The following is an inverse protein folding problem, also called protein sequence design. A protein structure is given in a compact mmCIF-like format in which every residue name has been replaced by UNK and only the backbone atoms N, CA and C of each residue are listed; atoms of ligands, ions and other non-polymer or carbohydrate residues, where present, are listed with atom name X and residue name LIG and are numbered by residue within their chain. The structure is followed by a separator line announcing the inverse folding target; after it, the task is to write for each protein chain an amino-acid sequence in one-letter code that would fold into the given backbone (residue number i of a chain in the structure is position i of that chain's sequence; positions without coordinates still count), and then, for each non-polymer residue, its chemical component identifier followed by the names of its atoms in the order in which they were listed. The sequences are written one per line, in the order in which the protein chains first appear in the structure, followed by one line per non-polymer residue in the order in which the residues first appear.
data_IF_798754680634
#
_entry.id   IF_798754680634
#
_cell.length_a   1.000
_cell.length_b   1.000
_cell.length_c   1.000
_cell.angle_alpha   90.00
_cell.angle_beta   90.00
_cell.angle_gamma   90.00
#
_symmetry.space_group_name_H-M   'P 1'
#
loop_
_entity.id
_entity.type
_entity.pdbx_description
1 polymer ?
#
# COMPACT_ATOMS: atom_id res chain seq x y z
N UNK A 1 -12.35 -28.06 13.51
CA UNK A 1 -11.65 -26.81 12.89
C UNK A 1 -10.56 -26.28 13.08
N UNK A 2 -9.68 -26.56 11.45
CA UNK A 2 -8.29 -26.25 11.88
C UNK A 2 -7.97 -25.12 10.87
N UNK A 3 -7.42 -24.06 11.89
CA UNK A 3 -7.15 -23.24 10.94
C UNK A 3 -5.55 -23.50 10.81
N UNK A 4 -5.36 -22.61 9.12
CA UNK A 4 -3.98 -23.00 8.70
C UNK A 4 -3.54 -21.69 9.06
N UNK A 5 -3.34 -22.25 10.80
CA UNK A 5 -2.08 -21.13 11.48
C UNK A 5 -0.76 -21.36 10.71
N UNK A 6 -0.15 -20.45 9.99
CA UNK A 6 1.42 -20.47 10.02
C UNK A 6 2.25 -19.77 11.31
N UNK A 7 3.11 -19.69 11.99
CA UNK A 7 3.10 -18.50 13.04
C UNK A 7 3.12 -17.20 12.99
N UNK A 8 3.57 -16.77 11.59
CA UNK A 8 3.37 -15.34 10.75
C UNK A 8 2.07 -14.74 10.83
N UNK A 9 1.23 -15.38 10.59
CA UNK A 9 -0.23 -15.11 10.46
C UNK A 9 -1.17 -15.81 10.83
N UNK A 10 -2.41 -15.36 12.06
CA UNK A 10 -3.31 -16.50 12.52
C UNK A 10 -4.69 -15.76 11.26
N UNK A 11 -5.17 -17.36 10.83
CA UNK A 11 -5.90 -17.30 9.73
C UNK A 11 -6.75 -18.30 11.02
N UNK A 12 -8.28 -17.75 10.89
CA UNK A 12 -9.39 -18.51 11.86
C UNK A 12 -10.77 -18.19 11.50
N UNK A 13 -11.85 -18.61 12.16
CA UNK A 13 -12.85 -18.08 11.53
C UNK A 13 -13.33 -18.36 13.57
N UNK A 14 -13.88 -17.07 13.92
CA UNK A 14 -14.06 -16.36 15.71
C UNK A 14 -15.03 -16.49 15.35
N UNK A 15 -16.66 -17.23 15.88
CA UNK A 15 -17.89 -16.95 15.31
C UNK A 15 -18.55 -16.98 13.99
N UNK A 16 -18.58 -15.94 13.29
CA UNK A 16 -18.89 -15.99 12.21
C UNK A 16 -17.86 -15.05 11.20
N UNK A 17 -16.48 -14.48 11.89
CA UNK A 17 -15.78 -13.44 11.25
C UNK A 17 -14.43 -14.59 10.73
N UNK A 18 -14.26 -14.36 9.08
CA UNK A 18 -13.02 -14.53 9.19
C UNK A 18 -11.97 -13.81 9.40
N UNK A 19 -11.22 -14.15 10.07
CA UNK A 19 -10.01 -13.09 10.93
C UNK A 19 -9.17 -13.63 10.42
N UNK A 20 -8.35 -12.71 9.99
CA UNK A 20 -6.62 -12.52 9.74
C UNK A 20 -6.15 -11.58 10.35
N UNK A 21 -5.21 -12.25 11.26
CA UNK A 21 -4.08 -11.44 12.40
C UNK A 21 -2.81 -11.28 11.60
N UNK A 22 -1.98 -10.74 11.17
CA UNK A 22 -0.12 -10.81 10.99
C UNK A 22 0.01 -10.42 12.22
N UNK A 23 1.09 -11.58 12.57
CA UNK A 23 1.57 -12.09 13.83
C UNK A 23 3.30 -12.16 13.64
N UNK A 24 3.69 -10.96 13.58
CA UNK A 24 5.33 -11.03 13.32
C UNK A 24 5.29 -9.48 13.85
N UNK A 25 5.18 -9.44 15.09
CA UNK A 25 5.58 -7.78 15.97
C UNK A 25 6.55 -7.29 16.26
N UNK A 26 7.47 -8.28 15.90
CA UNK A 26 8.92 -7.72 16.35
C UNK A 26 9.42 -7.72 14.75
N UNK A 27 9.15 -7.98 13.57
CA UNK A 27 9.22 -7.32 12.42
C UNK A 27 8.26 -6.40 11.70
N UNK A 28 7.28 -5.59 12.51
CA UNK A 28 6.40 -4.82 12.37
C UNK A 28 5.33 -5.47 11.27
N UNK A 29 5.24 -6.59 11.42
CA UNK A 29 3.98 -7.44 10.85
C UNK A 29 4.29 -7.67 9.36
N UNK A 30 5.61 -7.18 8.72
CA UNK A 30 6.05 -7.52 7.48
C UNK A 30 5.86 -8.86 7.06
N UNK A 31 4.75 -8.11 5.51
CA UNK A 31 4.27 -9.48 5.12
C UNK A 31 5.28 -10.61 4.03
N UNK A 32 5.33 -11.77 4.41
CA UNK A 32 5.82 -12.98 3.69
C UNK A 32 5.24 -12.86 2.44
N UNK A 33 6.11 -13.97 1.52
CA UNK A 33 4.60 -14.32 0.42
C UNK A 33 4.45 -15.71 1.06
N UNK A 34 5.05 -16.42 1.89
CA UNK A 34 4.26 -17.37 2.71
C UNK A 34 2.68 -17.05 3.35
N UNK A 35 2.67 -15.69 3.86
CA UNK A 35 1.81 -15.04 4.64
C UNK A 35 0.67 -14.41 3.66
N UNK A 36 1.42 -14.06 2.25
CA UNK A 36 -0.03 -13.35 1.39
C UNK A 36 0.02 -14.25 0.39
N UNK A 37 0.26 -15.71 0.14
CA UNK A 37 -0.56 -17.25 -0.30
C UNK A 37 -1.49 -17.73 0.61
N UNK A 38 -0.99 -17.71 1.88
CA UNK A 38 -2.31 -18.10 2.93
C UNK A 38 -3.37 -16.99 3.47
N UNK A 39 -2.98 -15.83 3.20
CA UNK A 39 -4.00 -14.84 3.18
C UNK A 39 -5.11 -14.99 2.30
N UNK A 40 -4.34 -15.33 0.77
CA UNK A 40 -4.99 -14.84 -0.47
C UNK A 40 -5.83 -16.50 -0.99
N UNK A 41 -5.16 -17.83 0.17
CA UNK A 41 -6.23 -19.02 -0.38
C UNK A 41 -6.97 -19.19 0.64
N UNK A 42 -7.19 -17.99 1.80
CA UNK A 42 -8.11 -17.98 2.75
C UNK A 42 -9.41 -17.05 2.31
N UNK A 43 -8.99 -15.74 1.79
CA UNK A 43 -9.97 -14.90 1.32
C UNK A 43 -11.26 -15.65 0.25
N UNK A 44 -10.08 -16.53 -0.44
CA UNK A 44 -10.97 -17.28 -1.52
C UNK A 44 -11.81 -18.53 -1.09
N UNK A 45 -11.50 -19.23 -0.08
CA UNK A 45 -12.24 -20.23 0.66
C UNK A 45 -13.38 -19.62 1.10
N UNK A 46 -13.68 -18.08 2.11
CA UNK A 46 -14.25 -17.65 2.53
C UNK A 46 -15.17 -16.58 1.95
N UNK A 47 -15.15 -16.35 0.85
CA UNK A 47 -16.15 -15.72 -0.42
C UNK A 47 -17.14 -16.51 -0.69
N UNK A 48 -17.38 -17.52 -0.51
CA UNK A 48 -18.44 -18.94 -0.90
C UNK A 48 -18.78 -19.42 0.32
N UNK A 49 -18.15 -19.21 1.91
CA UNK A 49 -18.38 -19.93 2.76
C UNK A 49 -19.57 -19.37 3.85
N UNK A 50 -20.43 -19.86 3.94
CA UNK A 50 -21.71 -19.45 4.21
C UNK A 50 -21.58 -19.15 5.37
N UNK A 51 -20.33 -20.16 6.43
CA UNK A 51 -20.38 -19.76 7.97
C UNK A 51 -19.13 -18.43 8.20
N UNK A 52 -18.95 -17.95 6.96
CA UNK A 52 -18.38 -16.75 7.37
C UNK A 52 -19.06 -15.47 6.68
N UNK A 53 -19.74 -14.67 7.79
CA UNK A 53 -20.03 -13.56 7.75
C UNK A 53 -19.62 -12.23 6.82
N UNK A 54 -18.24 -12.04 7.32
CA UNK A 54 -17.10 -11.21 6.79
C UNK A 54 -15.96 -11.44 7.59
N UNK A 55 -15.38 -10.43 6.78
CA UNK A 55 -13.71 -10.90 7.11
C UNK A 55 -12.70 -9.00 7.87
N UNK A 56 -11.92 -9.86 8.36
CA UNK A 56 -11.37 -8.91 9.94
C UNK A 56 -9.98 -9.22 9.79
N UNK A 57 -8.99 -8.18 9.32
CA UNK A 57 -7.58 -8.15 9.73
C UNK A 57 -6.64 -7.12 10.63
N UNK A 58 -6.01 -7.75 11.28
CA UNK A 58 -5.49 -6.94 12.11
C UNK A 58 -4.07 -7.43 12.45
N UNK A 59 -3.03 -6.17 13.46
CA UNK A 59 -1.93 -6.81 13.56
C UNK A 59 -1.63 -6.94 14.76
N UNK A 60 -0.87 -8.09 15.08
CA UNK A 60 -0.42 -8.42 16.26
C UNK A 60 0.98 -7.68 17.22
N UNK A 61 0.59 -7.08 18.36
CA UNK A 61 1.47 -6.32 18.70
C UNK A 61 0.87 -4.61 19.04
N UNK A 62 1.64 -4.13 19.87
CA UNK A 62 1.59 -2.67 19.61
C UNK A 62 1.90 -1.26 18.76
N UNK A 63 2.75 -1.82 17.69
CA UNK A 63 3.20 -0.95 16.68
C UNK A 63 2.36 -0.47 15.10
N UNK A 64 1.79 -1.35 14.94
CA UNK A 64 1.14 -1.04 13.59
C UNK A 64 0.39 -1.90 13.26
N UNK A 65 -0.78 -1.75 12.50
CA UNK A 65 -0.97 -3.29 11.17
C UNK A 65 0.47 -3.69 10.90
N UNK A 66 1.05 -3.63 9.76
CA UNK A 66 1.82 -3.77 8.98
C UNK A 66 2.61 -2.19 8.18
N UNK A 67 4.18 -2.91 8.30
CA UNK A 67 5.12 -1.96 7.81
C UNK A 67 5.41 -1.89 6.25
N UNK A 68 4.95 -2.85 5.46
CA UNK A 68 5.13 -3.69 3.97
C UNK A 68 5.28 -4.70 4.07
N UNK A 69 5.91 -4.89 2.64
CA UNK A 69 6.65 -6.47 2.49
C UNK A 69 8.04 -6.76 2.94
N UNK A 70 8.17 -7.71 3.10
CA UNK A 70 9.66 -8.71 3.64
C UNK A 70 10.48 -8.75 2.77
N UNK A 71 11.05 -7.11 2.09
CA UNK A 71 11.91 -6.86 0.72
C UNK A 71 13.42 -7.59 0.98
N UNK A 72 13.72 -8.18 1.97
CA UNK A 72 15.05 -8.77 2.42
C UNK A 72 15.00 -10.00 1.21
N UNK A 73 14.37 -10.48 1.19
CA UNK A 73 14.28 -12.30 0.63
C UNK A 73 14.86 -11.55 -1.73
N UNK A 74 13.53 -10.28 -1.53
CA UNK A 74 14.13 -9.59 -2.73
C UNK A 74 15.75 -9.28 -2.66
N UNK A 75 15.70 -8.61 -1.84
CA UNK A 75 17.44 -7.62 -2.16
C UNK A 75 18.46 -8.63 -2.30
N UNK A 76 18.38 -9.80 -1.49
CA UNK A 76 19.83 -11.02 -1.20
C UNK A 76 19.32 -11.58 -2.83
N UNK A 77 18.00 -11.64 -3.67
CA UNK A 77 18.12 -12.40 -5.03
C UNK A 77 18.52 -12.00 -5.56
N UNK A 78 18.22 -10.44 -5.65
CA UNK A 78 18.71 -9.18 -6.67
C UNK A 78 20.33 -9.14 -6.71
N UNK A 79 20.92 -9.06 -5.52
CA UNK A 79 22.39 -9.36 -5.31
C UNK A 79 23.41 -10.19 -6.11
N UNK A 80 22.24 -11.21 -6.17
CA UNK A 80 22.87 -12.91 -6.86
C UNK A 80 22.11 -13.18 -8.17
N UNK A 81 21.45 -12.48 -8.98
CA UNK A 81 20.91 -12.69 -10.35
C UNK A 81 19.82 -13.39 -9.92
N UNK A 82 19.09 -13.23 -9.09
CA UNK A 82 18.01 -14.19 -8.77
C UNK A 82 16.49 -13.32 -9.21
N UNK A 83 17.06 -12.15 -9.48
CA UNK A 83 15.79 -10.97 -9.57
C UNK A 83 14.12 -11.77 -10.27
N UNK A 84 14.15 -12.35 -10.77
CA UNK A 84 13.14 -13.29 -10.91
C UNK A 84 12.65 -13.90 -10.28
N UNK A 85 12.97 -13.87 -9.13
CA UNK A 85 11.82 -13.86 -7.87
C UNK A 85 10.67 -13.09 -7.46
N UNK A 86 10.95 -11.79 -8.16
CA UNK A 86 10.08 -10.53 -8.03
C UNK A 86 8.85 -10.80 -9.04
N UNK A 87 8.65 -11.87 -9.85
CA UNK A 87 7.36 -12.59 -10.46
C UNK A 87 6.28 -13.14 -9.60
N UNK A 88 6.59 -14.14 -8.88
CA UNK A 88 5.74 -14.44 -7.89
C UNK A 88 5.57 -13.88 -7.01
N UNK A 89 6.62 -13.15 -6.38
CA UNK A 89 6.22 -12.47 -5.32
C UNK A 89 5.48 -11.55 -5.66
N UNK A 90 5.37 -10.61 -6.16
CA UNK A 90 4.37 -9.31 -6.53
C UNK A 90 3.47 -9.86 -7.00
N UNK A 91 3.26 -11.00 -8.18
CA UNK A 91 1.87 -11.64 -8.84
C UNK A 91 1.03 -12.27 -7.88
N UNK A 92 1.57 -12.92 -6.41
CA UNK A 92 0.68 -13.40 -5.87
C UNK A 92 0.11 -11.95 -4.41
N UNK A 93 1.46 -11.26 -4.51
CA UNK A 93 0.64 -10.19 -3.42
C UNK A 93 -0.53 -8.75 -3.73
N UNK A 94 -0.18 -8.89 -5.18
CA UNK A 94 -1.24 -7.94 -6.35
C UNK A 94 -2.20 -8.74 -6.13
N UNK A 95 -2.34 -10.10 -6.89
CA UNK A 95 -3.93 -10.57 -6.94
C UNK A 95 -4.36 -10.42 -5.63
N UNK A 96 -3.71 -11.00 -4.45
CA UNK A 96 -4.33 -10.67 -2.88
C UNK A 96 -4.84 -9.48 -2.91
N UNK A 97 -4.56 -8.41 -3.47
CA UNK A 97 -4.95 -6.83 -2.94
C UNK A 97 -6.02 -7.12 -4.19
N UNK A 98 -6.40 -7.29 -5.22
CA UNK A 98 -7.23 -7.66 -6.58
C UNK A 98 -8.41 -8.24 -5.44
N UNK A 99 -8.37 -9.25 -5.46
CA UNK A 99 -9.29 -9.89 -4.14
C UNK A 99 -9.78 -9.04 -2.98
N UNK A 100 -9.09 -8.45 -2.31
CA UNK A 100 -9.46 -7.31 -1.46
C UNK A 100 -10.43 -6.27 -2.00
N UNK A 101 -9.95 -5.60 -3.07
CA UNK A 101 -10.78 -4.75 -3.49
C UNK A 101 -12.16 -4.81 -3.58
N UNK A 102 -12.19 -6.95 -4.39
CA UNK A 102 -13.89 -6.79 -5.18
C UNK A 102 -14.06 -8.12 -3.81
N UNK A 103 -13.94 -8.00 -2.59
CA UNK A 103 -14.25 -9.09 -2.25
C UNK A 103 -15.55 -9.11 -1.95
N UNK A 104 -16.37 -10.07 -2.44
CA UNK A 104 -17.87 -10.11 -2.34
C UNK A 104 -18.82 -9.83 -0.85
N UNK A 105 -17.87 -9.97 0.14
CA UNK A 105 -18.44 -9.61 1.84
C UNK A 105 -17.98 -8.46 2.10
N UNK A 106 -18.24 -7.57 3.26
CA UNK A 106 -17.68 -6.87 3.90
C UNK A 106 -15.85 -7.36 4.44
N UNK A 107 -15.13 -6.42 4.40
CA UNK A 107 -13.77 -6.33 4.43
C UNK A 107 -13.34 -5.17 5.79
N UNK A 108 -13.05 -5.49 6.62
CA UNK A 108 -12.87 -4.83 8.11
C UNK A 108 -11.10 -4.60 8.35
N UNK A 109 -10.61 -3.53 8.17
CA UNK A 109 -9.44 -3.42 8.25
C UNK A 109 -9.26 -2.52 9.66
N UNK A 110 -8.52 -2.97 10.18
CA UNK A 110 -8.02 -2.15 11.92
C UNK A 110 -6.42 -1.73 11.16
N UNK A 111 -6.65 -0.55 10.68
CA UNK A 111 -5.48 0.19 10.11
C UNK A 111 -4.79 1.07 11.59
N UNK A 112 -4.60 0.07 12.21
CA UNK A 112 -4.12 1.37 14.04
C UNK A 112 -2.21 1.46 13.80
N UNK A 113 -1.98 2.06 14.28
CA UNK A 113 -0.35 2.55 14.15
C UNK A 113 0.10 2.44 12.73
N UNK A 114 1.19 1.83 12.42
CA UNK A 114 2.31 2.02 11.14
C UNK A 114 1.04 0.69 10.19
N UNK A 115 1.24 2.02 9.10
CA UNK A 115 0.52 1.19 7.78
C UNK A 115 1.60 1.46 6.73
N UNK A 116 2.30 0.47 5.91
CA UNK A 116 3.07 0.59 4.94
C UNK A 116 3.11 0.31 3.85
N UNK A 117 3.17 0.85 2.67
CA UNK A 117 3.27 -0.52 1.77
C UNK A 117 2.46 -1.28 1.61
N UNK A 118 3.26 -2.70 1.40
CA UNK A 118 2.04 -4.11 1.20
C UNK A 118 0.66 -3.98 2.99
N UNK A 119 1.51 -3.23 4.19
CA UNK A 119 0.31 -3.06 4.92
C UNK A 119 -0.91 -2.20 3.93
N UNK A 120 -0.72 -1.16 3.41
CA UNK A 120 -1.70 -0.66 2.76
C UNK A 120 -2.61 -1.23 1.39
N UNK A 121 -1.83 -1.93 0.84
CA UNK A 121 -2.07 -3.14 0.23
C UNK A 121 -3.38 -4.20 0.76
N UNK A 122 -2.91 -4.64 1.72
CA UNK A 122 -3.88 -5.58 2.75
C UNK A 122 -4.78 -5.27 3.42
N UNK A 123 -5.14 -3.87 3.40
CA UNK A 123 -6.08 -2.91 4.30
C UNK A 123 -6.93 -1.84 3.75
N UNK A 124 -6.28 -1.03 3.11
CA UNK A 124 -6.63 0.30 2.46
C UNK A 124 -7.46 -0.42 0.85
N UNK A 125 -7.99 -1.20 0.52
CA UNK A 125 -8.79 -1.84 -0.04
C UNK A 125 -9.88 -2.26 -0.13
N UNK A 126 -10.35 -2.64 1.39
CA UNK A 126 -11.05 -3.59 2.29
C UNK A 126 -12.47 -1.98 2.36
N UNK A 127 -13.70 -2.71 2.32
CA UNK A 127 -15.05 -1.37 2.22
C UNK A 127 -14.83 -1.17 3.41
N UNK A 128 -14.27 -1.37 4.87
CA UNK A 128 -14.62 -0.85 6.04
C UNK A 128 -13.50 -0.55 6.53
N UNK A 129 -12.54 1.00 6.62
CA UNK A 129 -11.45 0.68 6.97
C UNK A 129 -11.30 1.78 7.57
N UNK A 130 -10.80 1.32 8.99
CA UNK A 130 -10.74 2.07 10.21
C UNK A 130 -8.84 2.45 10.58
N UNK A 131 -9.13 3.72 10.67
CA UNK A 131 -8.15 4.46 11.71
C UNK A 131 -8.44 4.80 12.75
N UNK A 132 -7.21 5.45 13.41
CA UNK A 132 -7.07 5.69 14.63
C UNK A 132 -5.96 7.10 15.04
N UNK A 133 -5.78 7.64 16.61
CA UNK A 133 -4.86 8.93 16.49
C UNK A 133 -3.33 8.38 16.07
N UNK A 134 -3.15 7.26 16.28
CA UNK A 134 -1.84 6.20 16.30
C UNK A 134 -1.50 5.79 14.75
N UNK A 135 -2.77 6.53 14.30
CA UNK A 135 -2.40 5.36 12.31
C UNK A 135 -1.11 6.48 11.92
N UNK A 136 -0.38 5.78 11.19
CA UNK A 136 0.76 5.96 10.51
C UNK A 136 1.03 5.19 9.18
N UNK A 137 0.19 6.02 8.02
CA UNK A 137 0.17 5.27 6.98
C UNK A 137 0.99 5.87 5.68
N UNK A 138 1.58 5.23 5.38
CA UNK A 138 2.90 5.91 3.89
C UNK A 138 2.99 4.81 3.21
N UNK A 139 3.35 5.44 1.63
CA UNK A 139 3.79 4.52 0.61
C UNK A 139 5.26 4.99 0.55
N UNK A 140 6.61 4.65 1.06
CA UNK A 140 7.68 5.25 1.36
C UNK A 140 8.71 4.43 0.27
N UNK A 141 7.93 4.28 -0.82
CA UNK A 141 8.86 3.04 -1.78
C UNK A 141 10.10 4.15 -2.32
N UNK A 142 9.91 5.29 -2.49
CA UNK A 142 10.85 5.97 -3.45
C UNK A 142 12.12 6.75 -2.72
N UNK A 143 11.94 5.97 -1.29
CA UNK A 143 13.31 6.53 -0.59
C UNK A 143 14.16 4.85 -0.54
N UNK A 144 13.91 3.69 -1.11
CA UNK A 144 14.51 2.53 -1.27
C UNK A 144 14.30 2.12 -2.34
N UNK A 145 14.62 2.99 -3.60
CA UNK A 145 15.26 2.99 -5.29
C UNK A 145 13.68 1.92 -5.59
N UNK A 146 12.18 2.17 -4.87
CA UNK A 146 10.72 1.40 -5.47
C UNK A 146 10.09 2.52 -5.71
N UNK A 147 9.21 1.67 -6.22
CA UNK A 147 7.18 3.09 -6.21
C UNK A 147 6.77 2.28 -5.54
N UNK A 148 5.59 3.04 -5.11
CA UNK A 148 4.23 2.86 -4.67
C UNK A 148 3.62 1.87 -5.82
N UNK A 149 3.01 0.70 -4.79
CA UNK A 149 2.56 -0.37 -5.44
C UNK A 149 1.20 -1.17 -4.73
N UNK A 150 1.15 -2.51 -4.81
CA UNK A 150 -0.32 -2.86 -4.26
C UNK A 150 -1.32 -1.89 -4.65
N UNK A 151 -1.91 -1.63 -5.59
CA UNK A 151 -2.90 -0.76 -5.92
C UNK A 151 -2.66 0.68 -5.07
N UNK A 152 -1.74 1.30 -4.17
CA UNK A 152 -1.07 2.20 -4.29
C UNK A 152 -1.35 3.49 -4.47
N UNK A 153 -1.35 3.63 -6.08
CA UNK A 153 -0.96 4.87 -6.93
C UNK A 153 -2.76 4.54 -7.35
N UNK A 154 -3.37 3.78 -6.89
CA UNK A 154 -4.35 4.11 -7.50
C UNK A 154 -5.34 5.14 -6.18
N UNK A 155 -4.96 4.59 -4.99
CA UNK A 155 -5.73 5.10 -4.08
C UNK A 155 -4.87 6.51 -4.06
N UNK A 156 -3.24 7.08 -4.56
CA UNK A 156 -2.94 8.32 -4.26
C UNK A 156 -3.40 8.87 -5.23
N UNK A 157 -3.86 8.30 -6.41
CA UNK A 157 -4.18 8.84 -7.66
C UNK A 157 -6.11 9.55 -7.40
N UNK A 158 -6.53 9.49 -6.37
CA UNK A 158 -7.48 9.38 -6.21
C UNK A 158 -7.67 10.77 -4.75
N UNK A 159 -6.67 10.91 -4.17
CA UNK A 159 -6.86 11.70 -3.62
C UNK A 159 -6.88 13.62 -3.55
N UNK A 160 -7.18 14.19 -2.38
CA UNK A 160 -7.99 15.60 -3.32
C UNK A 160 -6.58 16.39 -4.18
N UNK A 161 -6.64 17.21 -5.29
CA UNK A 161 -5.84 17.98 -5.76
C UNK A 161 -4.77 17.05 -5.83
N UNK A 162 -3.41 17.82 -5.63
CA UNK A 162 -2.01 17.43 -5.67
C UNK A 162 -1.43 16.57 -4.87
N UNK A 163 -2.41 16.36 -3.45
CA UNK A 163 -2.30 15.84 -1.97
C UNK A 163 -1.56 13.87 -2.53
N UNK A 164 -1.99 13.67 -3.50
CA UNK A 164 -1.33 11.53 -3.70
C UNK A 164 0.14 11.90 -4.48
N UNK A 165 0.17 12.77 -5.06
CA UNK A 165 1.78 12.97 -6.09
C UNK A 165 2.74 13.32 -5.09
N UNK A 166 2.12 14.65 -4.04
CA UNK A 166 2.63 14.71 -2.78
C UNK A 166 3.19 13.91 -2.15
N UNK A 167 2.69 12.93 -2.05
CA UNK A 167 2.52 11.71 -1.07
C UNK A 167 3.39 10.43 -1.13
N UNK A 168 3.04 10.56 -2.89
CA UNK A 168 4.08 9.73 -3.04
C UNK A 168 5.89 9.89 -3.32
N UNK A 169 6.32 11.32 -3.97
CA UNK A 169 6.90 11.97 -4.10
C UNK A 169 8.04 12.20 -3.27
N UNK A 170 7.31 12.57 -1.92
CA UNK A 170 7.90 12.60 -0.62
C UNK A 170 7.86 11.53 0.60
N UNK A 171 7.11 10.39 0.58
CA UNK A 171 7.12 9.74 1.19
C UNK A 171 6.45 10.05 2.48
N UNK A 172 5.23 10.85 2.44
CA UNK A 172 4.46 11.25 3.57
C UNK A 172 4.06 10.03 4.14
N UNK A 173 3.78 11.15 5.68
CA UNK A 173 3.22 9.92 6.33
C UNK A 173 1.83 10.77 6.73
N UNK A 174 0.95 10.36 6.68
CA UNK A 174 -0.20 10.86 6.69
C UNK A 174 -0.68 10.35 8.11
N UNK A 175 -1.44 10.85 8.45
CA UNK A 175 -2.27 10.50 9.89
C UNK A 175 -3.45 9.97 9.96
N UNK A 176 -4.33 9.19 10.78
CA UNK A 176 -5.63 8.82 10.56
C UNK A 176 -6.28 9.99 10.33
N UNK A 177 -6.37 11.03 10.33
CA UNK A 177 -6.83 12.48 9.66
C UNK A 177 -7.11 12.61 8.55
N UNK A 178 -5.55 12.19 8.18
CA UNK A 178 -5.69 12.20 6.93
C UNK A 178 -5.98 11.15 5.77
N UNK A 179 -5.74 9.99 6.62
CA UNK A 179 -6.47 8.93 5.68
C UNK A 179 -8.28 9.15 5.18
N UNK A 180 -8.58 9.57 6.48
CA UNK A 180 -10.12 10.08 6.31
C UNK A 180 -10.80 10.72 5.20
N UNK A 181 -9.42 11.75 5.63
CA UNK A 181 -9.50 13.27 4.80
C UNK A 181 -9.74 12.96 3.09
N UNK A 182 -8.49 12.31 2.75
CA UNK A 182 -8.34 11.63 1.68
C UNK A 182 -8.75 10.89 0.85
N UNK A 183 -9.92 10.27 1.58
CA UNK A 183 -10.73 8.82 1.05
C UNK A 183 -10.17 7.24 1.42
N UNK A 184 -8.64 7.30 1.75
CA UNK A 184 -7.88 6.23 2.36
C UNK A 184 -9.22 5.60 3.47
N UNK A 185 -9.37 6.12 4.33
CA UNK A 185 -10.42 5.29 5.36
C UNK A 185 -11.52 6.12 5.15
N UNK A 186 -12.29 5.50 6.18
CA UNK A 186 -14.10 5.21 6.06
C UNK A 186 -14.08 5.67 7.62
N UNK A 187 -13.27 5.52 8.69
CA UNK A 187 -14.05 5.11 9.82
C UNK A 187 -12.49 6.20 10.51
N UNK A 188 -12.85 6.58 11.72
CA UNK A 188 -12.02 7.37 12.81
C UNK A 188 -12.77 6.44 14.19
N UNK A 189 -11.69 6.06 14.75
CA UNK A 189 -11.76 5.51 15.78
C UNK A 189 -11.01 5.42 16.91
N UNK A 190 -11.51 6.00 18.41
CA UNK A 190 -9.90 5.94 19.15
C UNK A 190 -9.14 4.59 19.64
N UNK A 191 -8.13 4.42 19.28
CA UNK A 191 -7.42 3.12 19.36
C UNK A 191 -7.62 2.69 20.92
N UNK A 192 -8.12 3.24 21.86
CA UNK A 192 -8.51 2.79 23.04
C UNK A 192 -9.97 1.75 23.05
N UNK A 193 -10.98 2.22 22.11
CA UNK A 193 -12.25 1.60 21.87
C UNK A 193 -11.92 0.40 20.46
N UNK A 194 -10.40 0.31 20.23
CA UNK A 194 -10.29 -0.77 19.26
C UNK A 194 -10.39 -2.49 20.39
N UNK A 195 -10.65 -3.02 21.16
CA UNK A 195 -10.94 -4.15 21.73
C UNK A 195 -12.40 -4.00 21.96
N UNK A 196 -12.70 -3.05 22.51
CA UNK A 196 -14.47 -3.17 22.46
C UNK A 196 -15.23 -3.44 21.02
N UNK A 197 -14.82 -2.61 20.24
CA UNK A 197 -14.95 -2.49 18.64
C UNK A 197 -14.98 -4.57 18.17
N UNK A 198 -13.58 -4.62 18.01
CA UNK A 198 -13.12 -6.05 17.61
C UNK A 198 -13.90 -7.49 18.38
N UNK A 199 -14.06 -6.90 20.17
CA UNK A 199 -15.31 -7.93 20.23
C UNK A 199 -16.87 -7.69 20.11
N UNK A 200 -17.64 -6.64 19.60
CA UNK A 200 -18.44 -6.41 19.29
C UNK A 200 -18.79 -7.17 17.68
N UNK A 201 -17.52 -6.63 16.63
CA UNK A 201 -17.61 -7.06 15.53
C UNK A 201 -17.85 -9.17 15.53
N UNK A 202 -16.97 -9.55 16.44
CA UNK A 202 -16.59 -11.31 16.57
C UNK A 202 -18.28 -11.62 17.35
N UNK A 203 -19.03 -10.75 17.98
CA UNK A 203 -20.16 -11.07 18.60
C UNK A 203 -21.50 -10.94 16.98
N UNK A 204 -21.34 -10.42 15.93
CA UNK A 204 -22.01 -10.46 15.16
C UNK A 204 -22.16 -11.46 14.32
N UNK A 205 -23.73 -11.80 14.11
CA UNK A 205 -24.33 -13.09 13.16
C UNK A 205 -24.49 -12.66 11.75
N UNK A 206 -24.45 -11.12 11.37
CA UNK A 206 -25.06 -11.47 10.00
C UNK A 206 -23.69 -10.33 9.29
N UNK A 207 -23.86 -9.71 8.28
CA UNK A 207 -22.37 -9.21 7.88
C UNK A 207 -23.10 -7.70 7.59
N UNK A 208 -24.71 -7.63 7.51
CA UNK A 208 -25.04 -6.72 6.73
C UNK A 208 -25.05 -5.47 8.33
N UNK A 209 -24.59 -6.11 9.54
CA UNK A 209 -24.84 -5.16 10.95
C UNK A 209 -23.34 -4.52 10.85
N UNK A 210 -22.28 -4.76 9.70
CA UNK A 210 -20.97 -4.43 10.15
C UNK A 210 -20.96 -2.69 10.50
N UNK A 211 -21.84 -2.11 9.54
CA UNK A 211 -21.62 -0.51 9.21
C UNK A 211 -22.09 0.15 11.24
N UNK A 212 -23.62 -0.71 11.33
CA UNK A 212 -24.18 -0.06 12.60
C UNK A 212 -23.22 0.12 13.27
N UNK A 213 -22.44 -1.11 13.59
CA UNK A 213 -21.77 -1.87 14.59
C UNK A 213 -20.67 -0.99 14.73
N UNK A 214 -19.86 -0.59 13.87
CA UNK A 214 -18.64 0.04 13.59
C UNK A 214 -18.99 1.22 14.25
N UNK A 215 -20.32 1.99 13.21
CA UNK A 215 -21.10 3.72 14.13
C UNK A 215 -20.79 3.63 15.53
N UNK A 216 -21.14 2.64 16.19
CA UNK A 216 -21.22 2.75 17.58
C UNK A 216 -20.16 3.15 18.51
N UNK A 217 -18.83 3.34 17.53
CA UNK A 217 -17.45 3.41 17.78
C UNK A 217 -16.79 4.76 17.38
N UNK A 218 -17.75 5.22 16.06
CA UNK A 218 -16.84 5.49 15.59
C UNK A 218 -17.06 7.29 15.55
N UNK A 219 -15.84 8.44 16.02
CA UNK A 219 -15.91 9.43 16.37
C UNK A 219 -15.57 10.20 14.42
N UNK A 220 -15.64 11.64 14.72
CA UNK A 220 -15.31 12.56 13.69
C UNK A 220 -14.08 12.75 13.71
N UNK A 221 -13.39 12.33 12.33
CA UNK A 221 -11.72 12.74 12.52
C UNK A 221 -11.37 13.78 13.01
N UNK A 222 -10.23 14.38 13.51
CA UNK A 222 -9.79 15.43 13.30
C UNK A 222 -9.67 16.07 12.19
N UNK A 223 -9.43 17.57 11.84
CA UNK A 223 -9.03 18.51 10.83
C UNK A 223 -7.36 18.00 10.33
N UNK A 224 -7.29 17.53 8.93
CA UNK A 224 -6.54 17.06 8.26
C UNK A 224 -5.22 17.83 8.23
N UNK A 225 -3.75 17.43 8.75
CA UNK A 225 -2.94 18.48 8.53
C UNK A 225 -2.57 18.50 6.89
N UNK A 226 -2.61 17.47 6.17
CA UNK A 226 -2.35 17.24 4.99
C UNK A 226 -2.94 18.23 4.43
N UNK A 227 -4.27 18.06 4.22
CA UNK A 227 -5.37 19.19 3.82
C UNK A 227 -4.98 20.62 3.86
N UNK A 228 -4.47 21.24 5.64
CA UNK A 228 -4.31 22.19 5.47
C UNK A 228 -2.93 23.01 4.27
N UNK A 229 -2.41 21.88 4.13
CA UNK A 229 -1.08 22.25 3.31
C UNK A 229 -1.71 22.23 1.53
N UNK A 230 -3.03 22.03 1.55
CA UNK A 230 -2.96 21.66 -0.01
C UNK A 230 -3.16 22.77 -0.54
N UNK A 231 -2.75 24.15 -0.37
CA UNK A 231 -2.76 25.40 -1.37
C UNK A 231 -1.47 24.94 -2.13
N UNK A 232 -0.16 25.16 -0.96
CA UNK A 232 1.03 24.96 -2.10
C UNK A 232 1.47 24.08 -2.49
N UNK A 233 0.83 23.05 -2.26
CA UNK A 233 0.94 21.50 -2.62
C UNK A 233 -0.01 21.62 -4.25
N UNK A 234 -0.76 21.78 -4.41
CA UNK A 234 -1.33 21.91 -5.75
C UNK A 234 -1.09 22.53 -6.38
N UNK A 235 -0.17 24.18 -5.68
CA UNK A 235 0.15 24.97 -7.09
C UNK A 235 1.70 24.77 -7.43
N UNK A 236 2.58 23.94 -6.78
CA UNK A 236 3.58 23.37 -6.90
C UNK A 236 3.46 22.05 -7.95
N UNK A 237 2.64 20.87 -7.32
CA UNK A 237 2.67 19.86 -7.94
C UNK A 237 1.82 19.63 -9.09
N UNK A 238 1.19 20.34 -9.54
CA UNK A 238 0.65 20.29 -10.61
C UNK A 238 1.80 20.67 -12.41
N UNK A 239 2.73 21.17 -11.89
CA UNK A 239 4.01 21.06 -12.82
C UNK A 239 4.12 19.72 -13.32
N UNK A 240 4.62 19.62 -14.74
CA UNK A 240 4.21 18.58 -15.65
C UNK A 240 5.55 17.78 -15.24
N UNK A 241 6.70 18.30 -14.62
CA UNK A 241 7.87 16.61 -14.51
C UNK A 241 8.14 17.17 -13.24
N UNK A 242 8.94 15.85 -12.55
CA UNK A 242 9.52 16.37 -11.44
C UNK A 242 10.57 17.42 -11.69
N UNK A 243 11.09 17.58 -12.15
CA UNK A 243 12.48 19.30 -12.50
C UNK A 243 11.45 20.36 -11.91
N UNK A 244 10.55 20.29 -13.00
CA UNK A 244 9.37 21.42 -12.49
C UNK A 244 8.88 21.63 -11.15
N UNK A 245 8.32 20.40 -11.06
CA UNK A 245 7.81 20.56 -9.41
C UNK A 245 8.66 20.52 -8.50
N UNK A 246 9.69 20.24 -8.22
CA UNK A 246 10.88 20.50 -7.45
C UNK A 246 11.66 22.03 -7.51
N UNK A 247 11.53 22.57 -8.54
CA UNK A 247 11.58 24.25 -9.22
C UNK A 247 10.85 25.03 -8.43
N UNK A 248 9.74 24.93 -8.38
CA UNK A 248 8.47 25.35 -8.01
C UNK A 248 8.11 25.44 -6.90
N UNK A 249 8.61 24.28 -6.25
CA UNK A 249 8.79 24.09 -4.44
C UNK A 249 9.67 24.75 -4.05
N UNK A 250 11.37 25.09 -4.48
CA UNK A 250 12.03 25.64 -3.81
C UNK A 250 11.51 27.21 -4.63
N UNK A 251 10.96 27.60 -5.22
CA UNK A 251 11.07 29.06 -5.43
C UNK A 251 9.54 29.75 -4.66
N UNK A 252 8.90 28.34 -3.74
CA UNK A 252 7.63 28.79 -3.13
C UNK A 252 8.09 29.73 -1.50
N UNK A 253 7.09 30.35 -1.53
CA UNK A 253 7.32 31.07 -0.11
C UNK A 253 6.74 30.46 1.37
N UNK A 254 6.20 29.00 0.80
CA UNK A 254 6.34 28.47 1.92
C UNK A 254 7.26 27.65 2.72
N UNK A 255 7.88 27.32 3.60
CA UNK A 255 8.73 26.95 3.67
C UNK A 255 8.74 25.40 4.35
N UNK A 256 7.38 24.72 4.43
CA UNK A 256 6.96 23.73 4.09
C UNK A 256 7.38 23.44 2.50
N UNK A 257 6.97 23.77 1.36
CA UNK A 257 7.40 23.33 0.08
C UNK A 257 9.06 23.54 -0.21
N UNK A 258 9.98 24.16 0.33
CA UNK A 258 11.26 23.87 0.29
C UNK A 258 11.89 22.53 1.16
N UNK A 259 11.08 22.24 2.18
CA UNK A 259 11.43 21.20 2.75
C UNK A 259 10.89 19.81 2.14
N UNK A 260 9.72 20.03 1.38
CA UNK A 260 9.49 18.88 0.42
C UNK A 260 10.31 18.73 -0.91
N UNK A 261 10.95 19.84 -1.35
CA UNK A 261 11.75 19.57 -2.52
C UNK A 261 13.00 18.87 -1.88
N UNK A 262 13.73 19.43 -0.71
CA UNK A 262 14.73 18.75 -0.30
C UNK A 262 14.53 17.37 0.05
N UNK A 263 13.69 16.89 0.63
CA UNK A 263 12.84 15.64 0.20
C UNK A 263 13.00 14.65 -0.63
N UNK A 264 12.43 15.42 -2.03
CA UNK A 264 12.24 14.66 -2.89
C UNK A 264 13.59 14.73 -3.83
N UNK A 265 14.35 15.35 -3.41
CA UNK A 265 15.74 15.38 -3.71
C UNK A 265 17.21 14.09 -3.26
N UNK A 266 16.33 13.88 -1.80
CA UNK A 266 17.14 13.00 -1.46
C UNK A 266 16.58 11.26 -1.87
N UNK A 267 15.65 11.11 -2.35
CA UNK A 267 14.64 10.00 -3.14
C UNK A 267 15.41 9.56 -4.25
N UNK A 268 14.97 8.04 -4.77
CA UNK A 268 15.81 8.03 -6.06
C UNK A 268 15.43 8.61 -7.25
N UNK A 269 16.36 9.39 -7.57
CA UNK A 269 15.55 10.19 -9.06
C UNK A 269 14.61 9.70 -9.96
N UNK A 270 15.08 7.87 -10.03
CA UNK A 270 14.10 7.11 -10.97
C UNK A 270 12.89 6.74 -10.89
N UNK A 271 13.16 6.53 -9.56
CA UNK A 271 11.90 6.04 -8.71
C UNK A 271 11.04 7.32 -8.41
N UNK A 272 11.50 9.18 -7.82
CA UNK A 272 10.24 9.84 -8.55
C UNK A 272 9.94 9.97 -9.25
N UNK A 273 10.26 9.74 -10.70
CA UNK A 273 9.85 10.55 -12.17
C UNK A 273 8.79 8.98 -12.13
N UNK A 274 9.09 7.54 -11.96
CA UNK A 274 8.35 6.62 -12.04
C UNK A 274 7.05 6.80 -11.78
N UNK A 275 7.35 7.64 -10.16
CA UNK A 275 5.98 7.20 -9.33
C UNK A 275 5.20 8.30 -9.21
N UNK A 276 5.15 9.69 -10.30
CA UNK A 276 4.64 11.03 -10.53
C UNK A 276 4.11 10.07 -12.07
N UNK A 277 4.77 9.67 -13.07
CA UNK A 277 3.84 8.95 -13.75
C UNK A 277 3.07 7.77 -13.56
N UNK A 278 3.14 7.12 -12.53
CA UNK A 278 2.18 5.97 -12.06
C UNK A 278 0.87 6.43 -11.80
N UNK A 279 1.57 7.27 -10.24
CA UNK A 279 -0.28 7.61 -9.79
C UNK A 279 -0.88 9.05 -11.00
N UNK A 280 0.06 9.72 -11.66
CA UNK A 280 -1.11 10.10 -12.55
C UNK A 280 -1.27 9.63 -14.00
N UNK A 281 -0.71 8.69 -14.05
CA UNK A 281 -1.69 7.37 -15.22
C UNK A 281 -2.83 6.74 -14.42
N UNK A 282 -2.82 6.88 -12.72
CA UNK A 282 -3.81 5.77 -11.98
C UNK A 282 -4.81 6.86 -12.16
N UNK A 283 -5.03 8.35 -12.16
CA UNK A 283 -6.37 8.89 -11.99
C UNK A 283 -7.57 8.75 -13.10
N UNK A 284 -6.65 8.15 -14.13
CA UNK A 284 -7.59 8.04 -15.42
C UNK A 284 -7.95 6.30 -15.27
N UNK A 285 -8.04 5.43 -14.23
CA UNK A 285 -8.51 4.00 -14.49
C UNK A 285 -9.38 3.85 -13.55
N UNK A 286 -10.64 3.34 -14.40
CA UNK A 286 -11.92 3.18 -13.87
C UNK A 286 -12.00 1.84 -12.79
N UNK A 287 -11.02 0.63 -12.32
CA UNK A 287 -10.94 0.32 -11.53
C UNK A 287 -9.25 -0.22 -11.16
N UNK A 288 -8.91 -0.87 -9.80
CA UNK A 288 -8.07 -1.10 -9.28
C UNK A 288 -6.84 -1.50 -10.39
N UNK A 289 -6.69 -2.49 -10.88
CA UNK A 289 -6.26 -3.85 -11.24
C UNK A 289 -5.30 -3.39 -12.28
N UNK A 290 -6.49 -2.20 -13.44
CA UNK A 290 -5.44 -1.50 -14.35
C UNK A 290 -4.11 -0.98 -13.50
N UNK A 291 -4.29 0.29 -12.28
CA UNK A 291 -3.58 0.25 -11.86
C UNK A 291 -2.49 -0.64 -11.38
N UNK A 292 -2.61 -1.86 -10.67
CA UNK A 292 -1.81 -3.03 -10.31
C UNK A 292 -1.31 -3.75 -11.65
N UNK A 293 -1.83 -3.76 -12.58
CA UNK A 293 -0.85 -4.11 -13.70
C UNK A 293 -0.01 -3.88 -14.17
N UNK A 294 -0.47 -2.37 -13.97
CA UNK A 294 0.82 -1.29 -14.31
C UNK A 294 1.96 -0.96 -13.80
N UNK A 295 1.60 -1.24 -12.06
CA UNK A 295 2.55 -0.98 -11.27
C UNK A 295 3.39 -2.78 -11.19
N UNK A 296 3.05 -3.94 -11.41
CA UNK A 296 3.30 -5.11 -11.12
C UNK A 296 4.77 -4.99 -12.62
N UNK A 297 4.29 -4.55 -14.02
CA UNK A 297 5.29 -4.00 -15.06
C UNK A 297 6.68 -2.99 -14.28
N UNK A 298 6.25 -2.15 -13.62
CA UNK A 298 7.19 -1.03 -12.93
C UNK A 298 7.81 -2.04 -11.80
N UNK A 299 7.40 -2.76 -11.08
CA UNK A 299 7.88 -3.46 -9.49
C UNK A 299 8.66 -4.06 -10.05
N UNK A 300 8.19 -4.93 -10.72
CA UNK A 300 9.43 -6.48 -11.23
C UNK A 300 11.04 -5.88 -11.57
N UNK A 301 11.07 -4.51 -12.61
CA UNK A 301 11.93 -4.19 -13.11
C UNK A 301 13.11 -2.92 -12.24
N UNK A 302 12.05 -2.36 -11.28
CA UNK A 302 12.58 -2.05 -10.27
C UNK A 302 13.59 -2.39 -9.08
N UNK A 303 13.36 -4.11 -9.16
CA UNK A 303 14.31 -5.25 -7.84
C UNK A 303 15.33 -5.48 -8.79
N UNK A 304 15.23 -5.19 -10.26
CA UNK A 304 16.59 -5.74 -11.26
C UNK A 304 17.29 -4.63 -11.42
N UNK A 305 16.70 -3.23 -10.85
CA UNK A 305 17.79 -1.93 -10.91
C UNK A 305 18.52 -1.99 -9.99
N UNK A 306 19.70 -0.94 -10.05
CA UNK A 306 21.10 -0.58 -9.03
C UNK A 306 20.03 -0.14 -7.59
N UNK A 307 18.78 0.67 -8.03
CA UNK A 307 18.58 1.71 -6.77
C UNK A 307 17.64 0.98 -5.72
N UNK A 308 17.34 0.08 -6.30
CA UNK A 308 16.96 -0.87 -4.89
C UNK A 308 17.51 -1.59 -4.49
N UNK A 309 18.40 -1.84 -5.07
CA UNK A 309 19.34 -3.14 -4.35
C UNK A 309 20.02 -1.49 -3.06
N UNK A 310 20.73 -0.95 -3.68
CA UNK A 310 21.18 0.31 -3.26
C UNK A 310 20.30 1.01 -1.87
N UNK A 311 19.43 1.32 -1.96
CA UNK A 311 18.17 1.94 -1.38
C UNK A 311 17.77 1.12 0.42
N UNK A 312 17.53 -0.31 -0.30
CA UNK A 312 17.42 -1.69 0.59
C UNK A 312 18.65 -1.72 1.36
N UNK A 313 19.96 -1.68 0.61
CA UNK A 313 21.01 -1.54 1.65
C UNK A 313 21.20 -0.42 2.65
N UNK A 314 21.00 0.73 1.83
CA UNK A 314 20.96 2.42 2.89
C UNK A 314 20.10 2.18 4.24
N UNK A 315 18.70 1.67 3.90
CA UNK A 315 17.58 1.68 5.00
C UNK A 315 17.27 0.64 5.84
N UNK A 316 17.81 -0.59 5.78
CA UNK A 316 17.31 -1.77 6.12
C UNK A 316 18.76 -2.81 6.41
N UNK A 317 19.55 -2.66 5.77
CA UNK A 317 21.02 -3.04 5.99
C UNK A 317 21.69 -2.66 6.27
N UNK A 318 22.24 -1.80 5.98
CA UNK A 318 23.54 -1.09 6.62
C UNK A 318 23.21 -0.13 7.81
N UNK A 319 21.96 0.78 7.24
CA UNK A 319 20.85 1.44 7.88
C UNK A 319 22.05 2.77 7.83
N UNK A 320 22.72 3.00 7.20
CA UNK A 320 23.64 4.61 7.18
C UNK A 320 23.01 5.66 6.55
N UNK A 321 21.35 5.29 6.29
CA UNK A 321 20.50 6.38 5.20
C UNK A 321 21.52 7.51 4.44
N UNK A 322 21.96 6.57 3.64
CA UNK A 322 23.03 7.10 2.75
C UNK A 322 23.06 6.82 1.30
N UNK A 323 21.92 6.80 0.48
CA UNK A 323 21.91 5.77 -0.92
C UNK A 323 22.77 6.73 -1.58
N UNK A 324 23.15 5.59 -2.24
CA UNK A 324 23.89 6.55 -3.89
C UNK A 324 23.21 6.10 -4.89
N UNK A 325 22.11 6.54 -5.50
CA UNK A 325 21.42 6.54 -6.35
C UNK A 325 21.83 6.88 -8.23
N UNK A 326 21.26 5.88 -8.80
CA UNK A 326 22.17 5.94 -10.32
C UNK A 326 20.91 5.70 -10.88
N UNK A 327 20.17 6.95 -11.88
CA UNK A 327 21.24 8.19 -12.16
C UNK A 327 21.32 9.22 -10.29
N UNK A 328 22.37 10.05 -10.26
CA UNK A 328 21.70 10.61 -8.52
C UNK A 328 21.00 11.80 -9.00
N UNK A 329 21.07 12.42 -10.17
CA UNK A 329 19.47 13.59 -9.92
C UNK A 329 18.64 12.98 -11.05
N UNK A 330 18.02 13.96 -10.68
CA UNK A 330 16.09 13.78 -11.54
C UNK A 330 16.45 13.79 -13.34
N UNK A 331 17.82 15.17 -13.47
CA UNK A 331 17.82 15.71 -14.90
C UNK A 331 18.81 13.98 -15.78
N UNK A 332 19.23 13.52 -14.90
CA UNK A 332 20.18 12.31 -15.28
C UNK A 332 19.63 10.55 -15.94
N UNK A 333 17.87 11.55 -15.90
CA UNK A 333 16.91 10.32 -15.61
C UNK A 333 16.38 10.78 -17.01
N UNK A 334 16.62 9.78 -18.14
CA UNK A 334 16.28 9.61 -19.35
C UNK A 334 15.04 9.26 -19.72
N UNK A 335 13.97 10.04 -20.46
CA UNK A 335 12.54 9.24 -20.74
C UNK A 335 12.63 8.09 -21.49
N UNK A 336 13.43 7.82 -21.81
CA UNK A 336 13.38 6.10 -22.47
C UNK A 336 13.97 5.11 -21.90
N UNK A 337 14.33 5.75 -20.74
CA UNK A 337 14.92 4.57 -19.74
C UNK A 337 13.45 4.07 -18.49
N UNK A 338 12.46 5.38 -18.34
CA UNK A 338 11.43 5.46 -17.96
C UNK A 338 10.78 4.82 -18.34
N UNK A 339 10.03 4.86 -19.90
CA UNK A 339 9.50 4.07 -21.12
C UNK A 339 10.08 2.62 -21.19
N UNK A 340 10.92 1.82 -20.49
CA UNK A 340 11.51 0.65 -20.72
C UNK A 340 10.55 0.10 -19.33
N UNK A 341 10.33 0.68 -18.38
CA UNK A 341 9.70 0.09 -17.28
C UNK A 341 8.23 -0.23 -17.01
N UNK A 342 7.55 0.71 -18.03
CA UNK A 342 6.23 0.69 -18.40
C UNK A 342 5.97 -0.75 -19.40
N UNK A 343 6.90 -1.34 -20.65
CA UNK A 343 7.04 -1.54 -21.55
C UNK A 343 5.97 -2.91 -20.94
N UNK A 344 5.97 -3.76 -21.94
CA UNK A 344 4.63 -5.40 -21.93
C UNK A 344 5.83 -6.23 -21.58
N UNK A 345 5.50 -7.11 -20.66
CA UNK A 345 6.45 -8.13 -19.85
C UNK A 345 5.96 -9.57 -20.83
N UNK A 346 4.85 -9.16 -21.84
CA UNK A 346 4.56 -11.12 -23.04
C UNK A 346 3.90 -11.54 -21.99
N UNK A 347 4.45 -12.92 -22.07
CA UNK A 347 3.98 -13.77 -21.44
C UNK A 347 3.84 -13.73 -19.59
N UNK A 348 4.57 -12.55 -19.27
CA UNK A 348 4.78 -12.53 -17.93
C UNK A 348 3.93 -11.66 -16.97
N UNK A 349 3.10 -10.76 -17.96
CA UNK A 349 2.03 -10.12 -17.98
C UNK A 349 1.44 -10.47 -16.50
N UNK A 350 0.90 -10.01 -15.59
CA UNK A 350 0.05 -10.13 -14.53
C UNK A 350 -1.26 -10.83 -15.03
N UNK A 351 -2.19 -9.28 -15.71
CA UNK A 351 -3.31 -9.54 -17.01
C UNK A 351 -4.74 -9.59 -15.86
N UNK A 352 -4.26 -9.11 -15.13
CA UNK A 352 -6.02 -8.71 -14.20
C UNK A 352 -6.98 -7.76 -14.69
N UNK A 353 -6.47 -6.67 -15.62
CA UNK A 353 -7.44 -6.33 -15.99
C UNK A 353 -8.81 -6.24 -17.15
N UNK A 354 -7.59 -7.64 -17.63
CA UNK A 354 -8.20 -8.37 -18.30
C UNK A 354 -9.75 -8.93 -17.99
N UNK A 355 -9.24 -9.60 -16.51
CA UNK A 355 -11.00 -10.50 -16.37
C UNK A 355 -11.94 -10.04 -15.97
N UNK A 356 -12.84 -10.18 -16.32
CA UNK A 356 -14.03 -9.38 -16.68
C UNK A 356 -14.96 -10.05 -15.09
N UNK A 357 -14.72 -10.98 -14.74
CA UNK A 357 -14.72 -11.18 -13.10
C UNK A 357 -13.94 -11.90 -12.47
N UNK A 358 -13.36 -11.44 -11.12
CA UNK A 358 -12.73 -12.53 -10.46
C UNK A 358 -12.85 -13.83 -9.95
N UNK A 359 -11.94 -14.45 -10.56
CA UNK A 359 -12.42 -15.85 -10.53
C UNK A 359 -12.80 -16.22 -8.76
N UNK A 360 -14.03 -16.22 -8.44
CA UNK A 360 -14.44 -17.20 -7.22
C UNK A 360 -14.58 -18.41 -7.52
N UNK A 361 -13.28 -18.80 -7.22
CA UNK A 361 -13.52 -20.08 -7.11
C UNK A 361 -13.69 -21.73 -7.79
N UNK A 362 -14.65 -21.34 -8.84
CA UNK A 362 -15.09 -22.17 -9.84
C UNK A 362 -15.01 -23.02 -10.50
N UNK A 363 -13.33 -22.43 -11.28
CA UNK A 363 -12.60 -22.99 -12.90
C UNK A 363 -11.24 -23.12 -12.05
N UNK A 364 -10.62 -23.66 -11.45
CA UNK A 364 -9.71 -24.15 -10.93
C UNK A 364 -9.77 -25.77 -10.17
N UNK A 365 -10.55 -26.59 -10.65
CA UNK A 365 -10.54 -27.88 -10.51
C UNK A 365 -10.42 -28.62 -11.75
#
# INVERSE_FOLDING_TARGET
MSGETTADVEIRIEGRVGRISLNRPRALNALTHDMEVAIDAALLRWADDPSVAFVMVDGRGERGLCAGGDIRALYDAAKSGGERLAFPFFGDEYRMNAHIANYPKPFVALMDGIVMGGGVGISAHGSHRIVTERTMLAMPEVGIGFVPDVGGTFLLGRMPGETGIHAALTAHRMTGADAVSCGIADHYVESRHLPALTAALAALVDGADVDDCIAAFATPAPDSPLLAERAWIDDCYKAPTAEAIVAALEAHAEPAAREAAATIRRMSPTSVKLSLRLVRAARGDAKVETAIDREFRVAVRCVAAHDFVEGVRAQLVDKDRNPRWQPATLDGVEDETLDAYFAPLGADELGLDALEHFPILSDRM
#
